data_IF_317146179238
#
_entry.id   IF_317146179238
#
_cell.length_a   1.000
_cell.length_b   1.000
_cell.length_c   1.000
_cell.angle_alpha   90.00
_cell.angle_beta   90.00
_cell.angle_gamma   90.00
#
_symmetry.space_group_name_H-M   'P 1'
#
loop_
_entity.id
_entity.type
_entity.pdbx_description
1 polymer ?
#
# COMPACT_ATOMS: atom_id res chain seq x y z
N UNK A 1 4.14 42.10 -2.81
CA UNK A 1 4.47 41.24 -3.29
C UNK A 1 4.71 40.93 -4.75
N UNK A 2 5.76 41.01 -5.35
CA UNK A 2 5.61 40.54 -7.20
C UNK A 2 4.97 39.59 -7.19
N UNK A 3 4.14 39.72 -8.77
CA UNK A 3 3.60 38.44 -9.13
C UNK A 3 4.14 37.41 -9.60
N UNK A 4 5.63 37.52 -9.79
CA UNK A 4 6.50 36.54 -9.32
C UNK A 4 7.29 35.90 -8.39
N UNK A 5 6.87 36.05 -7.57
CA UNK A 5 6.92 35.87 -6.03
C UNK A 5 5.89 34.90 -5.46
N UNK A 6 4.76 35.34 -6.24
CA UNK A 6 3.41 34.28 -6.04
C UNK A 6 3.15 33.32 -6.91
N UNK A 7 3.95 33.28 -8.12
CA UNK A 7 4.07 32.22 -8.90
C UNK A 7 5.33 31.19 -8.14
N UNK A 8 6.29 31.86 -8.34
CA UNK A 8 7.29 30.91 -7.30
C UNK A 8 6.58 30.35 -6.07
N UNK A 9 5.96 30.72 -5.41
CA UNK A 9 5.47 30.06 -4.06
C UNK A 9 4.28 29.03 -4.02
N UNK A 10 3.43 29.51 -5.25
CA UNK A 10 2.25 28.58 -5.95
C UNK A 10 2.82 27.22 -6.61
N UNK A 11 4.07 27.30 -7.57
CA UNK A 11 4.83 26.45 -8.15
C UNK A 11 5.54 25.48 -6.99
N UNK A 12 6.33 25.75 -5.85
CA UNK A 12 6.48 24.84 -5.03
C UNK A 12 6.25 24.56 -3.89
N UNK A 13 4.62 25.02 -3.48
CA UNK A 13 2.73 24.89 -2.68
C UNK A 13 2.60 23.36 -3.38
N UNK A 14 2.57 23.31 -5.02
CA UNK A 14 2.79 21.93 -5.64
C UNK A 14 3.12 21.07 -6.14
N UNK A 15 4.57 21.27 -6.09
CA UNK A 15 5.45 20.18 -5.58
C UNK A 15 5.60 19.88 -4.90
N UNK A 16 5.79 20.26 -3.39
CA UNK A 16 5.90 19.81 -2.33
C UNK A 16 4.07 18.94 -2.42
N UNK A 17 3.14 19.17 -2.52
CA UNK A 17 1.93 18.19 -2.02
C UNK A 17 2.05 17.36 -3.27
N UNK A 18 2.53 17.21 -4.53
CA UNK A 18 3.13 16.32 -5.41
C UNK A 18 3.67 14.99 -4.55
N UNK A 19 4.61 15.64 -3.60
CA UNK A 19 5.66 14.89 -3.18
C UNK A 19 5.36 14.29 -2.29
N UNK A 20 4.23 14.91 -1.11
CA UNK A 20 3.52 14.05 -0.04
C UNK A 20 2.75 13.04 -0.68
N UNK A 21 1.98 13.08 -1.51
CA UNK A 21 0.87 12.10 -2.27
C UNK A 21 1.28 10.92 -2.46
N UNK A 22 2.71 10.85 -2.65
CA UNK A 22 3.46 9.34 -2.96
C UNK A 22 3.29 8.59 -1.81
N UNK A 23 3.38 9.13 0.02
CA UNK A 23 3.24 8.59 0.97
C UNK A 23 2.20 8.14 2.03
N UNK A 24 0.88 8.34 1.29
CA UNK A 24 -0.63 7.97 2.23
C UNK A 24 -0.01 6.47 1.91
N UNK A 25 -0.12 6.19 3.36
CA UNK A 25 0.10 4.87 3.94
C UNK A 25 -1.49 4.17 3.48
N UNK A 26 -1.10 2.94 3.79
CA UNK A 26 -3.16 2.20 3.85
C UNK A 26 -3.43 2.43 5.01
N UNK A 27 -4.99 2.61 4.96
CA UNK A 27 -5.39 2.55 5.97
C UNK A 27 -5.52 1.06 6.39
N UNK A 28 -5.65 0.82 8.18
CA UNK A 28 -5.78 -0.48 8.20
C UNK A 28 -7.33 -0.59 9.23
N UNK A 29 -8.06 -1.70 8.82
CA UNK A 29 -9.45 -1.53 10.19
C UNK A 29 -9.65 -2.90 10.35
N UNK A 30 -9.41 -3.66 11.36
CA UNK A 30 -9.66 -5.08 11.96
C UNK A 30 -11.26 -5.28 12.22
N UNK A 31 -11.37 -6.19 11.21
CA UNK A 31 -12.86 -6.81 11.36
C UNK A 31 -13.17 -8.19 12.04
N UNK A 32 -12.34 -8.86 12.16
CA UNK A 32 -12.23 -9.62 13.43
C UNK A 32 -11.25 -9.99 13.72
N UNK A 33 -11.23 -10.46 15.52
CA UNK A 33 -9.88 -11.09 15.98
C UNK A 33 -10.39 -11.85 16.78
N UNK A 34 -9.63 -13.53 17.05
CA UNK A 34 -10.39 -14.68 17.67
C UNK A 34 -9.02 -15.24 17.88
N UNK A 35 -9.01 -16.42 19.08
CA UNK A 35 -7.77 -17.21 19.36
C UNK A 35 -7.05 -17.54 18.36
N UNK A 36 -7.42 -18.15 16.86
CA UNK A 36 -6.95 -18.48 15.87
C UNK A 36 -5.92 -17.26 14.31
N UNK A 37 -6.87 -16.19 14.16
CA UNK A 37 -6.75 -15.38 13.01
C UNK A 37 -6.97 -13.95 13.63
N UNK A 38 -6.44 -13.08 13.04
CA UNK A 38 -7.10 -11.91 12.58
C UNK A 38 -7.27 -11.59 11.61
N UNK A 39 -8.67 -10.71 11.39
CA UNK A 39 -8.49 -10.29 9.93
C UNK A 39 -8.99 -8.61 9.96
N UNK A 40 -8.24 -8.05 9.08
CA UNK A 40 -8.21 -7.23 8.96
C UNK A 40 -8.10 -6.41 7.47
N UNK A 41 -8.92 -5.43 7.19
CA UNK A 41 -9.72 -4.72 5.95
C UNK A 41 -8.37 -3.41 5.59
N UNK A 42 -7.83 -3.64 4.28
CA UNK A 42 -6.71 -2.76 4.34
C UNK A 42 -7.53 -1.83 2.90
N UNK A 43 -7.21 -0.25 3.11
CA UNK A 43 -7.34 0.30 2.33
C UNK A 43 -6.38 1.10 1.45
N UNK A 44 -5.64 0.81 0.38
CA UNK A 44 -4.81 1.17 -0.34
C UNK A 44 -4.82 2.93 -0.86
N UNK A 45 -5.08 3.33 -0.80
CA UNK A 45 -5.45 5.37 -1.78
C UNK A 45 -4.87 4.52 -3.20
N UNK A 46 -4.85 5.49 -4.13
CA UNK A 46 -4.00 5.61 -5.12
C UNK A 46 -2.93 6.49 -5.35
N UNK A 47 -1.61 5.69 -5.88
CA UNK A 47 -0.57 6.37 -5.18
C UNK A 47 0.06 5.71 -3.84
N UNK A 48 -0.72 4.98 -3.57
CA UNK A 48 0.01 4.52 -1.73
C UNK A 48 0.76 4.01 -2.12
N UNK A 49 1.64 4.06 -0.81
CA UNK A 49 2.60 3.47 -0.61
C UNK A 49 2.88 2.55 0.63
N UNK A 50 3.09 1.00 0.85
CA UNK A 50 3.19 0.61 1.86
C UNK A 50 5.02 0.76 2.27
N UNK A 51 5.41 0.53 3.19
CA UNK A 51 6.75 0.19 3.17
C UNK A 51 7.03 -1.20 3.78
N UNK A 52 8.10 -1.84 3.46
CA UNK A 52 8.31 -3.00 3.60
C UNK A 52 8.64 -3.39 4.87
N UNK A 53 8.60 -4.74 5.64
CA UNK A 53 8.71 -5.27 6.53
C UNK A 53 8.77 -7.15 6.75
N UNK A 54 8.89 -7.21 8.13
CA UNK A 54 9.02 -8.63 8.07
C UNK A 54 7.93 -9.32 8.74
N UNK A 55 7.28 -10.16 8.00
CA UNK A 55 5.77 -10.70 8.76
C UNK A 55 5.87 -11.20 9.47
N UNK A 56 5.17 -10.69 10.63
CA UNK A 56 5.34 -11.71 11.86
C UNK A 56 4.15 -13.07 12.33
N UNK A 57 3.57 -13.35 10.85
CA UNK A 57 2.60 -14.34 11.25
C UNK A 57 3.14 -14.57 9.44
N UNK A 58 1.80 -16.03 9.40
CA UNK A 58 1.10 -16.46 8.03
C UNK A 58 0.20 -15.76 7.75
N UNK A 59 -0.43 -15.54 6.64
CA UNK A 59 -1.04 -14.70 6.33
C UNK A 59 -1.53 -15.11 4.96
N UNK A 60 -2.90 -14.66 4.49
CA UNK A 60 -3.56 -15.12 3.74
C UNK A 60 -3.91 -13.59 3.30
N UNK A 61 -3.83 -12.96 1.97
CA UNK A 61 -4.51 -12.00 1.27
C UNK A 61 -5.65 -12.42 0.29
N UNK A 62 -6.98 -11.70 0.57
CA UNK A 62 -7.73 -11.62 -0.43
C UNK A 62 -7.81 -10.47 -1.19
N UNK A 63 -8.06 -9.97 -2.13
CA UNK A 63 -8.51 -8.67 -2.90
C UNK A 63 -9.76 -8.92 -3.19
N UNK A 64 -10.54 -7.84 -2.48
CA UNK A 64 -11.87 -7.16 -2.86
C UNK A 64 -11.62 -6.34 -4.05
N UNK A 65 -11.26 -5.56 -4.06
CA UNK A 65 -10.92 -5.01 -5.54
C UNK A 65 -9.55 -5.55 -6.38
N UNK A 66 -10.02 -4.98 -7.73
CA UNK A 66 -8.70 -4.78 -8.99
C UNK A 66 -7.86 -4.20 -8.53
N UNK A 67 -6.64 -4.59 -8.46
CA UNK A 67 -5.55 -3.88 -7.34
C UNK A 67 -4.19 -3.70 -8.80
N UNK A 68 -3.56 -2.93 -9.07
CA UNK A 68 -2.63 -2.26 -9.85
C UNK A 68 -1.34 -2.23 -9.01
N UNK A 69 0.25 -2.49 -8.43
CA UNK A 69 1.38 -2.10 -7.86
C UNK A 69 2.32 -2.40 -8.26
N UNK A 70 3.07 -1.88 -7.81
CA UNK A 70 4.68 -2.06 -7.98
C UNK A 70 5.08 -2.54 -6.86
N UNK A 71 5.94 -4.40 -7.00
CA UNK A 71 6.60 -4.18 -5.81
C UNK A 71 8.31 -3.82 -6.00
N UNK A 72 8.55 -3.20 -5.27
CA UNK A 72 9.93 -2.42 -5.26
C UNK A 72 10.86 -3.37 -4.44
N UNK A 73 12.03 -4.10 -4.34
CA UNK A 73 12.78 -5.03 -4.07
C UNK A 73 13.99 -4.10 -3.53
N UNK A 74 14.58 -5.25 -2.50
CA UNK A 74 15.87 -4.25 -1.77
C UNK A 74 16.75 -3.86 -2.32
N UNK A 75 16.69 -4.33 -3.99
CA UNK A 75 17.83 -3.40 -5.10
C UNK A 75 17.24 -2.28 -5.92
N UNK A 76 15.74 -1.90 -5.14
CA UNK A 76 14.83 -0.94 -5.67
C UNK A 76 14.89 -1.42 -7.00
N UNK A 77 15.13 -2.48 -7.32
CA UNK A 77 14.16 -2.83 -8.71
C UNK A 77 12.45 -2.54 -8.89
N UNK A 78 11.69 -2.43 -9.16
CA UNK A 78 10.20 -1.84 -9.63
C UNK A 78 9.49 -3.32 -10.67
N UNK A 79 8.56 -4.04 -10.31
CA UNK A 79 8.38 -5.03 -10.92
C UNK A 79 6.84 -4.52 -10.73
N UNK A 80 6.03 -4.62 -12.13
CA UNK A 80 4.52 -4.57 -11.94
C UNK A 80 4.02 -5.95 -11.41
N UNK A 81 3.11 -5.45 -10.84
CA UNK A 81 1.74 -6.46 -10.07
C UNK A 81 0.76 -6.22 -10.62
N UNK A 82 -0.24 -7.43 -10.87
CA UNK A 82 -1.69 -7.15 -11.28
C UNK A 82 -2.54 -7.85 -10.02
N UNK A 83 -3.87 -7.68 -9.78
CA UNK A 83 -4.34 -8.95 -8.91
C UNK A 83 -5.77 -8.53 -9.56
N UNK A 84 -7.17 -9.18 -9.54
CA UNK A 84 -8.24 -9.56 -9.85
C UNK A 84 -8.79 -9.17 -8.25
N UNK A 85 -10.15 -8.88 -8.41
CA UNK A 85 -11.06 -8.95 -7.24
C UNK A 85 -11.13 -11.13 -7.02
N UNK A 86 -11.29 -10.91 -5.71
CA UNK A 86 -11.26 -12.69 -5.35
C UNK A 86 -9.77 -13.24 -5.64
N UNK A 87 -8.94 -12.79 -6.11
CA UNK A 87 -7.43 -13.23 -5.88
C UNK A 87 -7.46 -13.19 -4.52
N UNK A 88 -6.06 -14.88 -4.60
CA UNK A 88 -5.76 -14.99 -3.38
C UNK A 88 -4.17 -15.18 -2.97
N UNK A 89 -3.20 -14.47 -2.20
CA UNK A 89 -2.65 -14.61 -1.93
C UNK A 89 -1.44 -15.29 -0.38
N UNK A 90 -1.13 -16.26 -0.18
CA UNK A 90 -0.52 -16.95 0.53
C UNK A 90 1.01 -16.03 1.15
N UNK A 91 1.03 -15.72 2.19
CA UNK A 91 2.95 -15.99 2.68
C UNK A 91 2.67 -16.27 3.64
N UNK A 92 4.06 -16.82 4.17
CA UNK A 92 4.89 -17.35 5.09
C UNK A 92 5.54 -16.41 6.30
N UNK A 93 5.30 -16.40 7.75
CA UNK A 93 6.10 -15.85 8.89
C UNK A 93 7.47 -16.22 8.26
N UNK A 94 7.85 -14.80 8.70
CA UNK A 94 9.36 -14.21 8.51
C UNK A 94 9.33 -13.50 7.33
N UNK A 95 8.98 -14.37 5.76
CA UNK A 95 9.32 -13.78 4.32
C UNK A 95 9.21 -11.94 4.54
N UNK A 96 10.09 -11.40 4.01
CA UNK A 96 10.47 -9.85 3.97
C UNK A 96 9.13 -9.73 2.33
N UNK A 97 8.63 -8.30 3.04
CA UNK A 97 7.20 -8.09 2.62
C UNK A 97 8.01 -7.04 1.82
N UNK A 98 7.96 -7.24 0.45
CA UNK A 98 8.28 -5.72 -0.55
C UNK A 98 8.15 -4.68 0.32
N UNK A 99 8.57 -3.61 -0.31
CA UNK A 99 7.51 -2.11 -0.45
C UNK A 99 6.76 -2.04 -1.54
N UNK A 100 5.49 -1.67 -1.36
CA UNK A 100 4.42 -1.88 -2.71
C UNK A 100 4.31 -0.60 -2.98
N UNK A 101 4.14 0.18 -3.83
CA UNK A 101 3.67 1.05 -4.47
C UNK A 101 2.06 1.43 -5.50
N UNK A 102 1.20 1.71 -4.84
CA UNK A 102 0.08 1.86 -5.91
C UNK A 102 -0.34 2.55 -7.05
N UNK A 103 -0.30 1.72 -8.27
CA UNK A 103 -0.36 2.88 -9.48
C UNK A 103 -1.71 2.83 -10.18
N UNK A 104 -2.37 1.90 -9.97
CA UNK A 104 -4.02 2.09 -9.94
C UNK A 104 -5.17 3.19 -9.28
N UNK A 105 -6.49 2.46 -9.30
CA UNK A 105 -7.00 3.09 -8.02
C UNK A 105 -7.10 2.67 -6.62
N UNK A 106 -7.96 3.20 -6.03
CA UNK A 106 -7.75 2.66 -4.28
C UNK A 106 -8.38 1.44 -4.39
N UNK A 107 -7.53 0.30 -3.77
CA UNK A 107 -8.13 -0.86 -3.49
C UNK A 107 -7.88 -1.26 -2.41
N UNK A 108 -9.00 -2.11 -2.21
CA UNK A 108 -9.32 -2.56 -0.70
C UNK A 108 -8.87 -4.31 -0.71
N UNK A 109 -8.02 -5.28 0.24
CA UNK A 109 -7.77 -5.70 0.52
C UNK A 109 -8.15 -6.62 1.83
N UNK A 110 -8.29 -7.74 2.19
CA UNK A 110 -8.08 -8.36 3.69
C UNK A 110 -7.07 -9.55 4.14
N UNK A 111 -6.63 -9.25 5.21
CA UNK A 111 -5.35 -9.86 5.62
C UNK A 111 -5.77 -10.44 6.62
N UNK A 112 -5.80 -11.77 6.28
CA UNK A 112 -6.07 -13.26 7.49
C UNK A 112 -4.70 -13.59 7.93
N UNK A 113 -4.37 -12.98 9.23
CA UNK A 113 -3.26 -13.24 9.73
C UNK A 113 -3.35 -14.38 10.86
N UNK A 114 -2.70 -15.32 11.36
CA UNK A 114 -2.69 -16.75 12.04
C UNK A 114 -1.80 -16.49 13.04
N UNK A 115 -2.64 -16.69 14.30
CA UNK A 115 -2.24 -16.75 15.61
C UNK A 115 -1.27 -18.04 16.02
#
# INVERSE_FOLDING_TARGET
MSKRLFAAVALLLTAAMSFYAGRQMPTMTEKLDNPRITVTESLTPAGGRRESYTRPADQLIVFLDDAQYEAVDAAGKATPRQRKSGDIVWHSKGETAPVLINKGKAYRNLVIAFK
#
